data_IF_154038481667
#
_entry.id   IF_154038481667
#
_cell.length_a   1.000
_cell.length_b   1.000
_cell.length_c   1.000
_cell.angle_alpha   90.00
_cell.angle_beta   90.00
_cell.angle_gamma   90.00
#
_symmetry.space_group_name_H-M   'P 1'
#
loop_
_entity.id
_entity.type
_entity.pdbx_description
1 polymer ?
#
# COMPACT_ATOMS: atom_id res chain seq x y z
N UNK A 1 47.48 -27.93 -16.44
CA UNK A 1 46.55 -28.22 -18.12
C UNK A 1 46.54 -29.57 -18.11
N UNK A 2 45.14 -30.44 -17.75
CA UNK A 2 44.96 -31.82 -17.62
C UNK A 2 43.56 -32.29 -16.70
N UNK A 3 42.97 -31.57 -17.21
CA UNK A 3 41.42 -31.85 -16.63
C UNK A 3 40.31 -31.51 -17.61
N UNK A 4 40.24 -31.34 -18.80
CA UNK A 4 39.63 -31.29 -20.25
C UNK A 4 38.88 -32.51 -21.01
N UNK A 5 39.88 -33.18 -21.01
CA UNK A 5 39.92 -34.32 -21.53
C UNK A 5 38.83 -35.08 -20.90
N UNK A 6 39.09 -35.78 -20.00
CA UNK A 6 38.36 -36.62 -19.78
C UNK A 6 36.74 -36.66 -19.56
N UNK A 7 36.04 -35.19 -19.33
CA UNK A 7 34.68 -35.16 -19.49
C UNK A 7 34.42 -35.10 -21.01
N UNK A 8 34.85 -34.97 -22.30
CA UNK A 8 34.26 -35.03 -23.52
C UNK A 8 34.30 -36.68 -23.65
N UNK A 9 35.38 -37.59 -23.35
CA UNK A 9 35.57 -38.44 -23.46
C UNK A 9 34.14 -39.67 -22.88
N UNK A 10 33.98 -39.04 -21.80
CA UNK A 10 32.03 -39.38 -21.12
C UNK A 10 31.27 -38.79 -21.59
N UNK A 11 31.03 -37.78 -22.49
CA UNK A 11 29.81 -37.25 -22.58
C UNK A 11 29.49 -37.91 -24.24
N UNK A 12 30.60 -37.98 -25.23
CA UNK A 12 30.44 -39.09 -26.15
C UNK A 12 30.24 -40.36 -26.03
N UNK A 13 30.30 -41.40 -24.82
CA UNK A 13 30.18 -42.38 -24.46
C UNK A 13 28.73 -42.42 -24.38
N UNK A 14 28.14 -41.65 -23.93
CA UNK A 14 26.54 -41.36 -23.81
C UNK A 14 25.81 -40.86 -24.32
N UNK A 15 26.21 -40.44 -24.89
CA UNK A 15 25.73 -38.88 -26.55
C UNK A 15 25.73 -39.30 -27.34
N UNK A 16 25.57 -39.98 -28.61
CA UNK A 16 26.17 -40.21 -29.95
C UNK A 16 26.21 -38.70 -30.54
N UNK A 17 26.91 -38.33 -31.75
CA UNK A 17 27.33 -36.94 -32.45
C UNK A 17 25.47 -36.32 -32.90
N UNK A 18 25.52 -35.42 -32.20
CA UNK A 18 24.11 -34.52 -32.17
C UNK A 18 23.24 -34.74 -31.20
N UNK A 19 23.75 -34.86 -29.90
CA UNK A 19 23.13 -34.83 -28.95
C UNK A 19 21.73 -35.79 -28.25
N UNK A 20 21.91 -36.56 -28.96
CA UNK A 20 20.47 -37.74 -28.70
C UNK A 20 20.71 -38.76 -28.01
N UNK A 21 20.25 -39.21 -27.07
CA UNK A 21 20.62 -40.50 -26.04
C UNK A 21 20.10 -41.59 -26.83
N UNK A 22 21.17 -42.32 -27.29
CA UNK A 22 20.90 -44.14 -27.84
C UNK A 22 20.44 -44.90 -26.99
N UNK A 23 18.84 -45.66 -27.14
CA UNK A 23 18.56 -46.46 -26.57
C UNK A 23 18.85 -47.87 -27.06
N UNK A 24 19.39 -48.56 -27.18
CA UNK A 24 20.02 -49.44 -27.95
C UNK A 24 18.32 -50.81 -27.58
N UNK A 25 17.38 -50.54 -28.46
CA UNK A 25 16.45 -51.28 -28.30
C UNK A 25 16.59 -52.61 -29.79
N UNK A 26 17.33 -53.53 -29.29
CA UNK A 26 17.65 -55.07 -29.40
C UNK A 26 18.36 -56.06 -28.80
N UNK A 27 17.58 -57.06 -27.93
CA UNK A 27 18.06 -58.20 -27.45
C UNK A 27 16.54 -58.76 -26.75
N UNK A 28 15.73 -59.15 -27.06
CA UNK A 28 14.91 -60.12 -26.43
C UNK A 28 15.54 -61.64 -26.15
N UNK A 29 15.50 -61.66 -25.15
CA UNK A 29 16.41 -62.86 -24.20
C UNK A 29 15.18 -63.77 -24.03
N UNK A 30 15.66 -65.35 -24.72
CA UNK A 30 14.84 -66.69 -24.63
C UNK A 30 13.86 -66.87 -23.15
N UNK A 31 13.04 -66.93 -23.20
CA UNK A 31 11.71 -67.53 -22.25
C UNK A 31 12.80 -69.33 -21.68
N UNK A 32 12.33 -68.19 -20.08
CA UNK A 32 12.74 -69.77 -19.33
C UNK A 32 11.32 -69.78 -18.44
N UNK A 33 10.54 -71.17 -17.78
CA UNK A 33 9.84 -71.28 -17.35
C UNK A 33 9.98 -71.32 -16.14
N UNK A 34 9.45 -70.90 -15.18
CA UNK A 34 8.42 -70.86 -13.57
C UNK A 34 9.04 -70.31 -12.85
N UNK A 35 9.45 -69.42 -12.38
CA UNK A 35 9.74 -68.93 -11.16
C UNK A 35 8.62 -68.04 -10.68
N UNK A 36 8.24 -67.87 -9.52
CA UNK A 36 7.46 -66.75 -8.85
C UNK A 36 8.21 -65.29 -9.23
N UNK A 37 7.04 -64.56 -9.94
CA UNK A 37 7.23 -63.10 -10.38
C UNK A 37 7.88 -62.47 -8.84
N UNK A 38 9.29 -62.49 -8.89
CA UNK A 38 10.04 -61.58 -8.08
C UNK A 38 10.08 -60.31 -8.50
N UNK A 39 9.63 -59.87 -9.42
CA UNK A 39 9.79 -58.73 -9.79
C UNK A 39 8.09 -57.55 -9.32
N UNK A 40 6.92 -58.82 -9.41
CA UNK A 40 5.82 -58.10 -9.22
C UNK A 40 5.90 -57.86 -7.17
N UNK A 41 6.52 -58.97 -6.48
CA UNK A 41 6.38 -58.84 -4.88
C UNK A 41 7.35 -57.60 -4.69
N UNK A 42 8.47 -57.37 -5.48
CA UNK A 42 9.44 -56.77 -4.92
C UNK A 42 8.61 -55.27 -5.24
N UNK A 43 8.03 -54.49 -6.74
CA UNK A 43 7.47 -53.34 -6.81
C UNK A 43 6.07 -53.48 -6.08
N UNK A 44 5.72 -54.46 -5.27
CA UNK A 44 4.75 -53.80 -4.90
C UNK A 44 5.26 -53.91 -3.00
N UNK A 45 6.23 -54.07 -2.39
CA UNK A 45 7.24 -53.95 -1.44
C UNK A 45 7.53 -52.03 -1.50
N UNK A 46 7.96 -51.70 -3.09
CA UNK A 46 8.60 -50.73 -3.10
C UNK A 46 7.32 -49.55 -3.26
N UNK A 47 6.31 -49.90 -3.63
CA UNK A 47 4.74 -49.10 -3.53
C UNK A 47 4.76 -48.71 -2.06
N UNK A 48 4.65 -49.96 -1.06
CA UNK A 48 3.98 -49.80 0.23
C UNK A 48 5.33 -49.06 0.90
N UNK A 49 6.27 -48.65 0.26
CA UNK A 49 7.84 -47.90 1.50
C UNK A 49 7.21 -46.91 1.26
N UNK A 50 7.14 -46.69 -0.17
CA UNK A 50 7.05 -45.32 -0.56
C UNK A 50 5.22 -44.67 -0.15
N UNK A 51 4.08 -45.72 -0.19
CA UNK A 51 3.02 -44.64 0.75
C UNK A 51 3.60 -44.51 2.38
N UNK A 52 4.70 -45.60 2.89
CA UNK A 52 4.63 -45.21 4.27
C UNK A 52 5.56 -44.06 4.49
N UNK A 53 6.21 -43.68 3.70
CA UNK A 53 7.10 -42.95 3.71
C UNK A 53 6.60 -41.32 3.09
N UNK A 54 5.66 -41.48 2.72
CA UNK A 54 4.54 -40.43 2.54
C UNK A 54 3.74 -40.13 3.17
N UNK A 55 3.29 -41.10 4.21
CA UNK A 55 2.55 -40.98 5.30
C UNK A 55 3.21 -39.97 6.48
N UNK A 56 4.05 -40.45 6.95
CA UNK A 56 5.55 -40.37 7.62
C UNK A 56 6.04 -38.79 7.26
N UNK A 57 6.07 -38.70 6.24
CA UNK A 57 7.02 -37.26 5.97
C UNK A 57 5.23 -36.33 6.33
N UNK A 58 4.16 -36.76 5.45
CA UNK A 58 2.91 -35.94 5.91
C UNK A 58 2.58 -35.09 7.46
N UNK A 59 2.76 -36.56 7.99
CA UNK A 59 2.74 -36.35 9.37
C UNK A 59 3.75 -35.20 9.93
N UNK A 60 5.37 -35.98 9.86
CA UNK A 60 6.23 -34.75 9.90
C UNK A 60 6.15 -33.06 9.71
N UNK A 61 5.37 -32.85 8.59
CA UNK A 61 5.26 -31.80 8.06
C UNK A 61 4.10 -30.87 8.96
N UNK A 62 3.09 -31.94 9.36
CA UNK A 62 1.86 -31.37 10.02
C UNK A 62 2.80 -30.97 11.38
N UNK A 63 3.12 -32.32 11.95
CA UNK A 63 3.99 -32.11 13.70
C UNK A 63 4.93 -30.74 14.03
N UNK A 64 5.48 -30.31 12.80
CA UNK A 64 6.36 -29.80 12.20
C UNK A 64 5.84 -27.85 12.32
N UNK A 65 4.41 -27.99 11.23
CA UNK A 65 4.08 -26.97 11.16
C UNK A 65 3.16 -26.08 12.30
N UNK A 66 2.51 -27.51 12.71
CA UNK A 66 2.13 -27.29 14.90
C UNK A 66 2.60 -26.54 15.45
N UNK A 67 3.61 -27.26 15.80
CA UNK A 67 5.06 -26.49 16.54
C UNK A 67 5.29 -25.40 16.30
N UNK A 68 5.36 -25.29 14.65
CA UNK A 68 5.96 -23.73 14.53
C UNK A 68 4.94 -22.35 14.99
N UNK A 69 3.83 -23.11 14.61
CA UNK A 69 2.68 -22.02 14.60
C UNK A 69 2.35 -22.28 16.27
N UNK A 70 2.46 -22.97 17.22
CA UNK A 70 2.73 -23.09 18.45
C UNK A 70 3.41 -21.63 19.15
N UNK A 71 5.12 -22.05 18.59
CA UNK A 71 6.00 -20.99 19.04
C UNK A 71 6.16 -19.73 18.27
N UNK A 72 5.62 -19.85 17.07
CA UNK A 72 4.85 -18.13 16.66
C UNK A 72 3.87 -17.88 17.80
N UNK A 73 2.51 -18.44 18.21
CA UNK A 73 2.15 -17.87 19.18
C UNK A 73 2.69 -17.38 20.24
N UNK A 74 3.39 -18.07 20.93
CA UNK A 74 3.81 -17.81 21.70
C UNK A 74 4.44 -16.55 21.90
N UNK A 75 5.77 -16.65 20.82
CA UNK A 75 6.46 -15.45 20.49
C UNK A 75 5.71 -13.75 20.44
N UNK A 76 4.36 -14.16 19.88
CA UNK A 76 3.62 -13.02 19.69
C UNK A 76 3.04 -12.82 21.17
N UNK A 77 2.81 -13.94 21.77
CA UNK A 77 1.77 -13.52 23.13
C UNK A 77 3.34 -12.96 23.84
N UNK A 78 4.35 -13.62 24.25
CA UNK A 78 5.55 -12.86 25.13
C UNK A 78 5.56 -11.40 24.55
N UNK A 79 6.07 -11.24 23.31
CA UNK A 79 6.27 -9.34 22.68
C UNK A 79 4.88 -8.91 23.20
N UNK A 80 3.48 -8.93 23.49
CA UNK A 80 2.45 -8.58 23.41
C UNK A 80 2.48 -8.00 24.85
N UNK A 81 3.40 -9.01 25.73
CA UNK A 81 3.36 -8.77 27.42
C UNK A 81 4.56 -8.08 27.62
N UNK A 82 5.42 -7.98 26.42
CA UNK A 82 6.85 -6.80 26.76
C UNK A 82 5.84 -5.59 26.15
N UNK A 83 5.14 -5.07 25.46
CA UNK A 83 4.68 -4.01 25.10
C UNK A 83 5.27 -3.68 23.43
N UNK A 84 5.97 -4.58 22.87
CA UNK A 84 6.65 -4.56 22.09
C UNK A 84 5.82 -4.74 20.80
N UNK A 85 4.61 -5.10 21.15
CA UNK A 85 3.61 -5.28 19.85
C UNK A 85 2.23 -4.48 20.58
N UNK A 86 1.66 -3.52 19.70
CA UNK A 86 0.69 -2.92 20.20
C UNK A 86 -0.29 -3.88 19.98
N UNK A 87 -1.37 -4.00 21.09
CA UNK A 87 -2.43 -4.60 21.37
C UNK A 87 -3.34 -4.50 20.84
N UNK A 88 -3.87 -5.76 19.91
CA UNK A 88 -5.45 -5.63 18.94
C UNK A 88 -5.54 -5.38 17.50
N UNK A 89 -4.51 -5.64 17.13
CA UNK A 89 -4.36 -5.42 15.40
C UNK A 89 -5.60 -6.50 14.77
N UNK A 90 -5.98 -7.65 15.15
CA UNK A 90 -6.78 -8.48 14.50
C UNK A 90 -8.33 -8.12 15.11
N UNK A 91 -8.74 -7.92 16.16
CA UNK A 91 -9.91 -7.82 16.73
C UNK A 91 -10.62 -6.28 16.70
N UNK A 92 -9.26 -5.16 16.34
CA UNK A 92 -9.78 -4.37 16.08
C UNK A 92 -10.10 -4.13 14.36
N UNK A 93 -10.36 -4.84 13.81
CA UNK A 93 -10.30 -5.06 12.35
C UNK A 93 -11.36 -5.21 11.84
N UNK A 94 -12.41 -6.24 12.67
CA UNK A 94 -13.48 -6.65 12.49
C UNK A 94 -14.34 -5.42 13.17
N UNK A 95 -14.28 -4.73 14.06
CA UNK A 95 -15.01 -3.55 14.56
C UNK A 95 -14.97 -2.95 13.45
N UNK A 96 -14.12 -2.25 13.10
CA UNK A 96 -13.33 -0.88 12.24
C UNK A 96 -14.50 -1.42 10.63
N UNK A 97 -14.53 -2.52 10.28
CA UNK A 97 -15.09 -2.96 9.02
C UNK A 97 -16.50 -2.52 9.17
N UNK A 98 -16.84 -3.23 9.93
CA UNK A 98 -18.48 -3.17 10.49
C UNK A 98 -19.00 -1.57 10.20
N UNK A 99 -17.69 -0.48 10.84
CA UNK A 99 -17.96 1.19 10.52
C UNK A 99 -17.54 1.51 9.09
N UNK A 100 -17.21 0.91 7.89
CA UNK A 100 -17.49 1.93 6.90
C UNK A 100 -19.07 1.25 6.37
N UNK A 101 -19.63 0.30 6.82
CA UNK A 101 -21.14 0.49 6.47
C UNK A 101 -21.56 1.87 6.43
N UNK A 102 -22.19 1.69 5.25
CA UNK A 102 -23.39 2.98 4.93
C UNK A 102 -22.57 4.29 4.48
N UNK A 103 -21.05 4.43 5.14
CA UNK A 103 -20.38 5.59 4.82
C UNK A 103 -20.45 6.26 3.36
N UNK A 104 -20.25 5.30 2.83
CA UNK A 104 -20.22 5.90 0.88
C UNK A 104 -21.82 6.64 1.06
N UNK A 105 -22.96 5.93 1.29
CA UNK A 105 -24.17 6.66 1.56
C UNK A 105 -24.16 7.88 1.89
N UNK A 106 -23.71 8.14 3.25
CA UNK A 106 -23.71 8.97 4.35
C UNK A 106 -22.98 10.54 3.42
N UNK A 107 -21.79 10.32 2.56
CA UNK A 107 -20.96 10.93 2.02
C UNK A 107 -21.96 11.65 0.87
N UNK A 108 -22.36 10.88 -0.20
CA UNK A 108 -23.47 10.88 -1.16
C UNK A 108 -24.19 12.10 -0.92
N UNK A 109 -24.89 12.21 0.05
CA UNK A 109 -25.40 13.15 0.75
C UNK A 109 -25.29 14.44 0.51
N UNK A 110 -23.90 14.70 1.08
CA UNK A 110 -23.30 15.98 0.68
C UNK A 110 -22.39 15.99 -0.51
N UNK A 111 -21.80 14.74 -0.69
CA UNK A 111 -21.26 14.93 -2.50
C UNK A 111 -22.14 14.69 -3.58
N UNK A 112 -22.53 15.84 -4.31
CA UNK A 112 -23.74 15.76 -4.93
C UNK A 112 -22.45 14.89 -6.66
N UNK A 113 -23.46 14.08 -7.50
CA UNK A 113 -22.69 14.44 -8.70
C UNK A 113 -21.70 13.76 -8.85
N UNK A 114 -21.16 13.04 -8.00
CA UNK A 114 -19.56 12.55 -8.27
C UNK A 114 -19.99 10.89 -6.96
N UNK A 115 -20.63 9.87 -7.38
CA UNK A 115 -21.61 8.94 -6.99
C UNK A 115 -20.03 7.52 -6.85
N UNK A 116 -19.55 7.08 -8.00
CA UNK A 116 -18.40 6.49 -8.47
C UNK A 116 -17.15 7.19 -7.60
N UNK A 117 -16.74 8.45 -7.80
CA UNK A 117 -15.67 8.91 -7.21
C UNK A 117 -15.71 9.04 -5.39
N UNK A 118 -16.93 9.09 -5.27
CA UNK A 118 -16.96 8.80 -3.49
C UNK A 118 -16.95 7.27 -3.19
N UNK A 119 -17.67 6.23 -3.55
CA UNK A 119 -17.34 5.19 -3.58
C UNK A 119 -15.89 4.34 -3.66
N UNK A 120 -14.81 5.03 -4.93
CA UNK A 120 -13.39 4.65 -5.30
C UNK A 120 -12.90 5.57 -3.64
N UNK A 121 -13.50 6.26 -3.37
CA UNK A 121 -12.40 7.26 -2.59
C UNK A 121 -12.99 6.24 -0.99
N UNK A 122 -14.19 6.07 -0.47
CA UNK A 122 -14.64 5.23 0.45
C UNK A 122 -13.77 3.80 0.64
N UNK A 123 -13.62 3.21 -0.58
CA UNK A 123 -12.74 2.21 -0.95
C UNK A 123 -10.88 2.32 -0.10
N UNK A 124 -10.88 3.16 -0.83
CA UNK A 124 -9.38 2.94 -0.58
C UNK A 124 -9.09 3.66 0.63
N UNK A 125 -9.65 4.60 1.60
CA UNK A 125 -9.37 4.46 2.78
C UNK A 125 -9.92 3.54 3.51
N UNK A 126 -10.70 2.46 2.89
CA UNK A 126 -11.11 1.34 3.86
C UNK A 126 -10.07 0.24 3.67
N UNK A 127 -9.28 0.03 2.23
CA UNK A 127 -8.09 -0.97 1.81
C UNK A 127 -7.48 -1.07 3.40
N UNK A 128 -6.86 -0.24 3.80
CA UNK A 128 -5.65 -0.34 4.89
C UNK A 128 -6.50 -1.47 6.46
N UNK A 129 -7.83 -0.87 6.55
CA UNK A 129 -8.20 -1.94 7.66
C UNK A 129 -8.69 -3.09 6.75
N UNK A 130 -8.60 -3.73 6.11
CA UNK A 130 -8.82 -4.99 5.20
C UNK A 130 -7.90 -5.61 5.23
N UNK A 131 -6.51 -4.96 4.46
CA UNK A 131 -5.44 -5.51 4.26
C UNK A 131 -4.23 -5.79 5.28
N UNK A 132 -4.57 -5.00 6.35
CA UNK A 132 -3.41 -4.29 7.35
C UNK A 132 -2.45 -3.41 6.45
N UNK A 133 -1.33 -3.15 7.27
CA UNK A 133 -0.26 -2.37 7.30
C UNK A 133 0.60 -2.30 7.61
N UNK A 134 2.17 -2.55 7.17
CA UNK A 134 3.24 -2.73 8.10
C UNK A 134 3.76 -0.63 8.35
N UNK A 135 3.91 -1.26 10.27
CA UNK A 135 4.52 0.26 10.07
C UNK A 135 5.55 0.16 10.17
N UNK A 136 6.45 1.30 9.85
CA UNK A 136 5.75 2.67 9.43
C UNK A 136 6.02 2.94 8.12
N UNK A 137 5.82 2.03 7.28
CA UNK A 137 4.98 2.68 5.88
C UNK A 137 3.57 3.42 5.88
N UNK A 138 3.17 4.08 4.59
CA UNK A 138 1.94 4.75 4.37
C UNK A 138 1.13 3.46 4.35
N UNK A 139 -0.21 4.28 4.94
CA UNK A 139 -1.43 3.29 5.29
C UNK A 139 -1.71 2.86 3.38
N UNK A 140 -2.48 4.10 2.96
CA UNK A 140 -2.58 3.70 1.27
C UNK A 140 -1.56 4.74 0.56
N UNK A 141 -1.23 4.57 -0.86
CA UNK A 141 -0.66 5.71 -1.45
C UNK A 141 -2.04 6.06 -2.72
N UNK A 142 -2.83 6.95 -2.59
CA UNK A 142 -4.01 7.05 -3.18
C UNK A 142 -3.93 8.22 -4.34
N UNK A 143 -4.52 8.28 -5.39
CA UNK A 143 -4.10 9.21 -6.34
C UNK A 143 -5.84 9.58 -6.75
N UNK A 144 -6.18 11.20 -6.50
CA UNK A 144 -7.26 11.75 -7.23
C UNK A 144 -7.13 12.38 -8.30
N UNK A 145 -7.68 12.13 -9.34
CA UNK A 145 -7.69 12.73 -10.36
C UNK A 145 -9.05 13.30 -10.98
N UNK A 146 -8.89 14.45 -12.21
CA UNK A 146 -9.65 14.79 -12.63
C UNK A 146 -9.59 16.64 -12.76
N UNK A 147 -10.80 16.88 -13.71
CA UNK A 147 -10.78 18.45 -13.76
C UNK A 147 -11.16 19.31 -12.53
N UNK A 148 -10.07 20.53 -12.13
CA UNK A 148 -10.80 21.40 -11.18
C UNK A 148 -11.79 22.02 -11.12
N UNK A 149 -12.22 22.22 -9.66
CA UNK A 149 -13.97 22.65 -9.35
C UNK A 149 -14.65 21.30 -9.51
N UNK A 150 -13.99 19.79 -9.89
CA UNK A 150 -14.82 18.91 -9.70
C UNK A 150 -15.52 18.37 -7.87
N UNK A 151 -14.70 18.51 -7.24
CA UNK A 151 -15.28 18.22 -5.83
C UNK A 151 -14.06 17.41 -5.09
N UNK A 152 -12.94 16.87 -5.49
CA UNK A 152 -12.04 15.89 -4.93
C UNK A 152 -11.68 16.50 -3.76
N UNK A 153 -11.00 17.78 -3.37
CA UNK A 153 -10.79 18.13 -2.02
C UNK A 153 -11.80 17.84 -1.03
N UNK A 154 -13.18 18.28 -1.51
CA UNK A 154 -14.13 18.21 -0.63
C UNK A 154 -14.70 16.92 -0.36
N UNK A 155 -14.80 15.94 -1.28
CA UNK A 155 -15.03 14.29 -1.55
C UNK A 155 -14.09 14.12 -0.03
N UNK A 156 -12.91 14.25 -0.45
CA UNK A 156 -11.95 13.57 1.12
C UNK A 156 -12.07 14.09 2.26
N UNK A 157 -12.65 15.39 2.35
CA UNK A 157 -12.45 16.25 3.72
C UNK A 157 -14.18 15.81 4.42
N UNK A 158 -15.40 15.73 3.43
CA UNK A 158 -16.53 14.90 3.83
C UNK A 158 -16.26 13.23 4.46
N UNK A 159 -14.79 12.83 3.28
CA UNK A 159 -14.65 11.16 3.60
C UNK A 159 -14.41 11.40 5.27
N UNK A 160 -13.48 11.80 5.11
CA UNK A 160 -12.33 12.05 6.61
C UNK A 160 -12.90 12.36 7.95
N UNK A 161 -14.25 13.17 7.29
CA UNK A 161 -15.11 13.80 8.62
C UNK A 161 -15.76 12.73 9.11
N UNK A 162 -16.56 11.99 8.17
CA UNK A 162 -17.54 11.07 8.68
C UNK A 162 -16.44 10.07 9.13
N UNK A 163 -15.37 9.91 8.95
CA UNK A 163 -14.62 8.47 9.43
C UNK A 163 -14.29 9.27 10.68
N UNK A 164 -14.05 10.46 10.70
CA UNK A 164 -13.91 10.67 12.10
C UNK A 164 -14.76 10.81 13.47
N UNK A 165 -16.13 11.20 12.87
CA UNK A 165 -17.09 10.93 13.59
C UNK A 165 -17.55 9.12 14.16
N UNK A 166 -16.63 8.10 12.72
CA UNK A 166 -17.45 7.32 13.23
C UNK A 166 -16.06 6.05 13.80
N UNK A 167 -14.76 7.00 14.41
CA UNK A 167 -13.98 6.83 15.14
C UNK A 167 -12.83 5.90 14.45
N UNK A 168 -12.91 6.02 13.06
CA UNK A 168 -11.80 5.07 12.05
C UNK A 168 -11.25 6.12 12.04
N UNK A 169 -10.75 7.41 12.14
CA UNK A 169 -9.16 8.65 12.18
C UNK A 169 -10.08 8.56 13.46
N UNK A 170 -8.81 9.69 13.95
CA UNK A 170 -8.52 10.04 14.98
C UNK A 170 -8.50 11.75 15.00
N UNK A 171 -8.76 12.55 13.49
CA UNK A 171 -8.95 13.65 13.13
C UNK A 171 -9.54 13.75 11.89
N UNK A 172 -10.08 14.50 11.36
CA UNK A 172 -11.16 14.97 10.24
C UNK A 172 -9.76 16.14 9.27
N UNK A 173 -9.19 16.74 10.10
CA UNK A 173 -7.98 17.17 9.17
C UNK A 173 -7.51 16.74 8.74
N UNK A 174 -6.63 17.86 7.30
CA UNK A 174 -6.32 16.95 6.41
C UNK A 174 -5.07 17.70 6.31
N UNK A 175 -3.85 17.40 6.38
CA UNK A 175 -2.22 17.95 6.18
C UNK A 175 -2.09 18.16 4.66
N UNK A 176 -2.38 19.53 4.07
CA UNK A 176 -1.95 19.73 2.62
C UNK A 176 -0.94 20.73 2.53
N UNK A 177 -0.26 19.98 1.48
CA UNK A 177 1.33 20.58 1.08
C UNK A 177 1.13 21.15 -0.31
N UNK A 178 0.56 22.37 -0.41
CA UNK A 178 1.53 22.79 -1.87
C UNK A 178 2.91 22.75 -2.61
N UNK A 179 2.74 21.37 -3.33
CA UNK A 179 4.48 21.21 -3.67
C UNK A 179 4.54 22.71 -5.18
N UNK A 180 4.14 23.31 -5.41
CA UNK A 180 4.45 24.40 -5.93
C UNK A 180 5.16 25.15 -5.35
N UNK A 181 5.31 25.40 -4.26
CA UNK A 181 6.01 26.27 -3.27
C UNK A 181 7.76 26.06 -3.29
N UNK A 182 7.95 24.94 -3.95
CA UNK A 182 9.25 24.24 -4.00
C UNK A 182 9.70 24.03 -5.26
N UNK A 183 9.84 24.84 -6.16
CA UNK A 183 10.08 24.74 -7.45
C UNK A 183 11.13 24.34 -7.96
N UNK A 184 12.63 24.60 -6.90
CA UNK A 184 14.18 24.57 -7.11
C UNK A 184 14.58 23.78 -5.72
N UNK A 185 15.80 23.45 -6.31
CA UNK A 185 16.77 22.92 -4.89
C UNK A 185 16.88 23.68 -3.78
N UNK A 186 16.75 25.11 -3.99
CA UNK A 186 16.86 26.30 -2.75
C UNK A 186 15.90 26.21 -1.53
N UNK A 187 14.70 25.39 -1.88
CA UNK A 187 13.87 25.23 -1.17
C UNK A 187 13.61 24.22 -0.45
N UNK A 188 14.81 23.04 -0.63
CA UNK A 188 15.06 22.26 0.30
C UNK A 188 14.72 22.14 1.61
N UNK A 189 15.01 23.22 2.25
CA UNK A 189 14.75 23.19 4.01
C UNK A 189 13.35 23.39 4.17
N UNK A 190 12.54 24.45 3.66
CA UNK A 190 11.66 24.86 3.69
C UNK A 190 11.22 23.52 3.76
N UNK A 191 11.13 22.82 2.32
CA UNK A 191 10.05 21.49 1.79
C UNK A 191 10.04 20.46 3.05
N UNK A 192 11.61 20.22 3.48
CA UNK A 192 11.63 18.58 4.85
C UNK A 192 10.72 19.60 5.77
N UNK A 193 11.10 21.03 5.89
CA UNK A 193 10.55 21.36 7.30
C UNK A 193 8.79 21.48 7.02
N UNK A 194 8.56 21.75 6.32
CA UNK A 194 6.65 21.51 6.08
C UNK A 194 6.32 20.04 5.89
N UNK A 195 7.08 19.35 5.08
CA UNK A 195 6.96 17.69 4.92
C UNK A 195 6.86 16.60 6.32
N UNK A 196 8.08 17.41 7.33
CA UNK A 196 7.70 17.04 8.65
C UNK A 196 6.90 17.43 9.21
N UNK A 197 6.75 18.88 9.37
CA UNK A 197 5.35 19.23 10.26
C UNK A 197 4.38 18.48 9.72
N UNK A 198 3.82 18.43 8.40
CA UNK A 198 2.59 17.51 8.34
C UNK A 198 2.82 16.33 8.36
N UNK A 199 3.57 15.57 8.09
CA UNK A 199 4.03 14.06 8.92
C UNK A 199 3.18 13.75 10.21
N UNK A 200 4.14 15.29 11.01
CA UNK A 200 3.88 14.98 12.68
C UNK A 200 2.21 15.55 13.04
N UNK A 201 1.72 16.30 11.71
CA UNK A 201 -0.05 17.02 12.49
C UNK A 201 -0.39 15.75 12.84
N UNK A 202 -1.55 15.77 13.87
CA UNK A 202 -2.28 15.31 14.56
C UNK A 202 -3.02 14.33 12.94
N UNK A 203 -3.68 14.90 11.83
CA UNK A 203 -4.40 14.77 11.08
C UNK A 203 -3.75 12.80 9.96
N UNK A 204 -4.53 12.37 9.83
CA UNK A 204 -3.85 10.93 9.46
C UNK A 204 -4.07 10.95 7.96
N UNK A 205 -4.32 11.95 7.05
CA UNK A 205 -4.10 12.38 5.86
C UNK A 205 -3.34 13.41 5.51
N UNK A 206 -2.07 13.05 4.70
CA UNK A 206 -1.67 14.10 4.11
C UNK A 206 -1.82 14.18 2.39
N UNK A 207 -1.87 15.74 2.19
CA UNK A 207 -2.15 15.36 0.64
C UNK A 207 -1.53 16.55 0.03
N UNK A 208 -0.91 15.70 -1.11
CA UNK A 208 0.25 16.73 -2.34
C UNK A 208 -0.61 17.25 -3.44
N UNK A 209 -0.62 18.70 -3.03
CA UNK A 209 -1.09 19.08 -4.66
C UNK A 209 0.25 19.69 -5.07
N UNK A 210 -0.23 20.03 -6.38
CA UNK A 210 0.71 20.60 -7.75
C UNK A 210 2.00 20.25 -7.98
N UNK A 211 2.54 18.91 -7.77
CA UNK A 211 3.66 18.04 -8.04
C UNK A 211 3.80 18.66 -9.28
N UNK A 212 3.63 18.56 -10.25
CA UNK A 212 3.71 18.91 -11.68
C UNK A 212 5.23 20.08 -11.78
N UNK A 213 4.80 21.22 -10.86
CA UNK A 213 5.99 22.37 -10.17
C UNK A 213 6.88 22.05 -9.68
N UNK A 214 6.82 21.20 -8.75
CA UNK A 214 7.94 20.91 -7.82
C UNK A 214 9.42 20.32 -8.40
N UNK A 215 10.19 20.59 -7.55
CA UNK A 215 11.57 20.05 -7.82
C UNK A 215 11.63 18.78 -7.99
N UNK A 216 12.36 18.13 -9.12
CA UNK A 216 12.25 16.72 -9.11
C UNK A 216 12.86 16.20 -7.96
N UNK A 217 13.66 16.44 -7.62
CA UNK A 217 14.28 15.94 -6.43
C UNK A 217 13.84 15.96 -5.53
N UNK A 218 12.84 16.47 -4.72
CA UNK A 218 11.41 16.43 -3.68
C UNK A 218 10.54 15.35 -4.34
N UNK A 219 10.45 15.41 -5.33
CA UNK A 219 9.26 14.23 -5.90
C UNK A 219 10.37 12.58 -5.67
N UNK A 220 11.17 12.82 -5.93
CA UNK A 220 12.24 11.76 -5.37
C UNK A 220 12.35 10.73 -4.09
N UNK A 221 12.07 12.21 -2.82
CA UNK A 221 11.68 12.57 -1.72
C UNK A 221 10.45 11.39 -1.47
N UNK A 222 9.87 12.15 -1.92
CA UNK A 222 7.97 11.43 -1.72
C UNK A 222 8.40 10.00 -2.92
N UNK A 223 8.25 10.07 -3.44
CA UNK A 223 8.34 8.37 -4.18
C UNK A 223 9.14 7.47 -3.20
N UNK A 224 9.92 7.62 -2.87
CA UNK A 224 10.76 7.03 -1.54
C UNK A 224 10.36 6.70 -0.29
N UNK A 225 9.38 7.46 0.00
CA UNK A 225 8.80 7.42 1.36
C UNK A 225 7.51 6.36 1.03
N UNK A 226 6.79 6.76 -0.47
CA UNK A 226 5.38 5.64 -0.61
C UNK A 226 6.13 3.92 -1.14
N UNK A 227 7.22 4.44 -1.66
CA UNK A 227 8.02 3.06 -2.32
C UNK A 227 8.83 1.91 -0.88
N UNK A 228 9.26 2.80 -0.08
CA UNK A 228 10.47 2.32 0.25
C UNK A 228 9.93 2.68 1.91
N UNK A 229 8.71 3.00 1.95
CA UNK A 229 8.52 3.43 3.54
C UNK A 229 9.08 4.51 4.54
N UNK A 230 10.57 4.95 3.77
CA UNK A 230 11.27 6.18 4.49
C UNK A 230 12.01 6.42 3.52
N UNK A 231 12.40 8.01 3.18
CA UNK A 231 13.32 8.49 2.55
C UNK A 231 14.52 8.54 3.26
N UNK A 232 15.83 8.78 2.62
CA UNK A 232 17.11 9.78 3.54
C UNK A 232 16.55 10.80 3.25
N UNK A 233 17.51 11.81 4.22
CA UNK A 233 17.61 13.27 4.36
C UNK A 233 18.93 13.55 4.04
N UNK A 234 19.60 14.65 3.49
CA UNK A 234 20.61 15.11 2.89
C UNK A 234 21.52 15.06 3.91
N UNK A 235 21.02 15.77 5.21
CA UNK A 235 21.89 16.05 6.49
C UNK A 235 20.87 15.49 7.94
N UNK A 236 21.86 15.48 8.70
CA UNK A 236 20.99 15.25 9.87
C UNK A 236 20.61 16.49 10.98
N UNK A 237 19.42 16.24 10.88
CA UNK A 237 18.42 17.23 11.57
C UNK A 237 17.95 17.06 13.00
N UNK A 238 18.45 17.85 14.14
CA UNK A 238 17.60 18.01 15.43
C UNK A 238 16.47 18.24 15.20
N UNK A 239 15.38 17.76 15.57
CA UNK A 239 14.45 18.40 16.27
C UNK A 239 14.07 18.75 17.41
N UNK A 240 13.83 20.76 17.60
CA UNK A 240 13.70 21.30 18.71
C UNK A 240 12.27 20.90 19.15
N UNK A 241 12.37 21.75 20.74
CA UNK A 241 10.88 21.44 21.25
C UNK A 241 9.77 22.07 20.37
N UNK A 242 9.78 22.93 19.67
CA UNK A 242 8.81 23.61 18.79
C UNK A 242 8.67 22.67 17.40
N UNK A 243 9.47 21.35 17.42
CA UNK A 243 8.90 20.77 16.08
C UNK A 243 9.69 20.64 14.64
N UNK A 244 10.73 22.19 15.17
CA UNK A 244 11.64 22.26 13.72
C UNK A 244 12.56 21.39 13.44
N UNK A 245 12.85 21.59 12.06
CA UNK A 245 14.27 20.50 11.88
C UNK A 245 15.54 21.58 11.87
N UNK A 246 16.25 21.26 12.72
CA UNK A 246 17.84 22.18 12.62
C UNK A 246 18.59 21.19 12.33
N UNK A 247 19.38 21.85 11.25
CA UNK A 247 20.55 20.81 10.73
C UNK A 247 21.82 20.81 11.67
N UNK A 248 22.09 19.54 11.81
CA UNK A 248 23.10 18.95 13.17
C UNK A 248 24.12 19.10 12.51
N UNK A 249 24.67 19.15 11.09
CA UNK A 249 25.61 19.55 10.45
C UNK A 249 26.70 18.20 10.87
N UNK A 250 27.46 17.91 11.02
CA UNK A 250 28.99 16.77 11.36
C UNK A 250 28.42 16.06 12.46
N UNK A 251 27.66 16.81 13.53
CA UNK A 251 27.72 16.39 14.98
C UNK A 251 26.45 14.86 15.38
N UNK A 252 27.58 14.05 15.67
CA UNK A 252 26.87 12.73 16.28
C UNK A 252 25.85 12.82 18.15
N UNK A 253 25.01 13.47 17.50
CA UNK A 253 24.09 14.50 18.53
C UNK A 253 22.72 12.88 18.67
N UNK A 254 22.73 12.55 19.92
CA UNK A 254 21.59 11.64 20.24
C UNK A 254 20.24 12.17 19.69
N UNK A 255 19.58 11.45 18.91
CA UNK A 255 18.04 11.95 18.49
C UNK A 255 17.98 12.32 16.80
N UNK A 256 19.54 12.62 16.25
CA UNK A 256 19.18 13.11 15.20
C UNK A 256 18.82 12.36 14.24
N UNK A 257 17.96 12.84 13.27
CA UNK A 257 16.88 12.13 12.52
C UNK A 257 17.60 11.92 10.61
N UNK A 258 17.91 10.97 10.82
CA UNK A 258 18.58 10.96 9.15
C UNK A 258 17.49 10.65 7.99
N UNK A 259 16.30 10.21 8.67
CA UNK A 259 14.91 9.42 7.74
C UNK A 259 13.46 10.17 7.67
N UNK A 260 13.02 10.20 7.12
CA UNK A 260 11.45 10.65 7.42
C UNK A 260 10.87 9.49 6.85
N UNK A 261 9.75 8.83 7.52
CA UNK A 261 9.07 7.92 7.87
C UNK A 261 7.46 7.81 7.04
N UNK A 262 6.62 7.88 6.86
CA UNK A 262 5.01 8.30 6.75
C UNK A 262 4.46 8.41 7.81
N UNK A 263 5.16 7.25 9.27
CA UNK A 263 4.57 7.38 10.16
C UNK A 263 3.26 6.91 10.19
N UNK A 264 2.20 5.96 9.35
CA UNK A 264 1.10 5.04 9.04
C UNK A 264 0.02 5.92 8.18
N UNK A 265 0.69 6.98 8.13
CA UNK A 265 -0.45 8.21 7.03
C UNK A 265 -1.04 7.73 5.85
N UNK A 266 -2.34 8.17 5.29
CA UNK A 266 -2.72 7.96 3.95
C UNK A 266 -1.76 8.95 3.18
N UNK A 267 -1.24 8.71 2.43
CA UNK A 267 -0.69 9.71 1.09
C UNK A 267 -1.21 9.98 -0.11
N UNK A 268 -1.90 11.34 -0.57
CA UNK A 268 -3.12 11.29 -1.12
C UNK A 268 -2.61 12.18 -2.16
N UNK A 269 -2.64 12.22 -3.67
CA UNK A 269 -1.89 12.75 -4.88
C UNK A 269 -3.06 13.46 -5.65
N UNK A 270 -3.01 14.81 -5.34
CA UNK A 270 -4.10 15.12 -6.29
C UNK A 270 -3.37 15.55 -7.87
N UNK A 271 -4.25 15.56 -9.25
CA UNK A 271 -3.78 15.41 -10.25
C UNK A 271 -4.95 15.68 -11.33
N UNK A 272 -4.49 16.66 -12.07
CA UNK A 272 -5.36 17.16 -13.22
C UNK A 272 -5.94 15.97 -14.18
N UNK A 273 -4.56 15.24 -14.23
CA UNK A 273 -4.04 14.11 -15.38
C UNK A 273 -3.95 12.83 -14.64
N UNK A 274 -4.48 11.58 -15.36
CA UNK A 274 -4.24 10.38 -14.84
C UNK A 274 -2.85 9.42 -14.26
N UNK A 275 -2.98 8.57 -14.15
CA UNK A 275 -1.88 7.79 -13.98
C UNK A 275 -0.55 7.67 -14.30
N UNK A 276 -0.46 8.01 -15.83
CA UNK A 276 0.57 8.11 -16.73
C UNK A 276 1.40 9.27 -16.47
N UNK A 277 0.41 10.63 -16.10
CA UNK A 277 1.46 11.94 -15.74
C UNK A 277 2.04 11.49 -14.86
N UNK A 278 0.84 10.61 -13.57
CA UNK A 278 2.27 10.72 -12.39
C UNK A 278 3.50 9.60 -12.43
N UNK A 279 3.56 8.69 -13.72
CA UNK A 279 4.33 7.80 -13.50
C UNK A 279 5.14 8.66 -14.61
N UNK A 280 5.49 9.03 -15.91
CA UNK A 280 6.23 10.16 -15.94
C UNK A 280 7.19 11.83 -15.09
N UNK A 281 6.48 11.68 -14.15
CA UNK A 281 7.27 12.45 -12.88
C UNK A 281 7.46 11.40 -11.84
N UNK A 282 7.33 10.54 -10.98
CA UNK A 282 7.62 9.75 -9.79
C UNK A 282 7.94 8.62 -10.49
N UNK A 283 8.02 8.03 -11.58
CA UNK A 283 8.97 6.63 -12.30
C UNK A 283 7.97 5.76 -11.81
N UNK A 284 7.78 4.62 -12.56
CA UNK A 284 7.18 2.96 -12.46
C UNK A 284 7.07 1.85 -10.93
N UNK A 285 8.41 2.73 -10.22
CA UNK A 285 8.35 1.97 -9.22
C UNK A 285 7.02 2.35 -7.94
N UNK A 286 7.02 3.90 -8.17
CA UNK A 286 5.81 4.88 -7.74
C UNK A 286 4.62 4.38 -7.95
N UNK A 287 4.42 4.48 -9.57
CA UNK A 287 2.67 3.58 -9.75
C UNK A 287 2.69 2.57 -9.74
N UNK A 288 3.78 1.18 -9.24
CA UNK A 288 3.71 0.33 -8.77
C UNK A 288 3.02 0.09 -7.08
N UNK A 289 3.20 0.64 -6.48
CA UNK A 289 2.57 1.26 -4.93
C UNK A 289 1.11 2.06 -4.49
N UNK A 290 0.58 2.53 -5.87
CA UNK A 290 -0.55 3.23 -6.06
C UNK A 290 -1.66 2.35 -5.30
N UNK A 291 -1.97 2.06 -4.36
CA UNK A 291 -3.02 0.98 -4.16
C UNK A 291 -4.57 1.27 -4.58
N UNK A 292 -4.77 2.65 -5.05
CA UNK A 292 -6.21 2.82 -5.25
C UNK A 292 -6.04 4.54 -6.54
N UNK A 293 -6.74 4.53 -7.41
CA UNK A 293 -6.97 5.69 -8.44
C UNK A 293 -8.33 5.87 -8.40
N UNK A 294 -8.68 7.21 -8.12
CA UNK A 294 -10.33 7.85 -8.11
C UNK A 294 -10.40 8.87 -8.77
N UNK A 295 -11.45 8.91 -9.83
CA UNK A 295 -11.20 9.89 -11.07
C UNK A 295 -12.80 10.15 -11.07
N UNK A 296 -12.42 11.66 -11.02
CA UNK A 296 -13.60 12.52 -10.99
C UNK A 296 -14.12 12.33 -12.32
N UNK A 297 -16.01 12.28 -12.51
CA UNK A 297 -16.38 12.72 -13.84
C UNK A 297 -17.04 14.11 -14.29
N UNK A 298 -17.01 14.56 -15.64
CA UNK A 298 -17.88 16.30 -15.27
C UNK A 298 -18.90 15.94 -14.35
N UNK A 299 -19.79 16.96 -14.10
CA UNK A 299 -20.88 17.03 -14.12
C UNK A 299 -21.99 16.60 -14.42
N UNK A 300 -22.80 15.76 -14.64
CA UNK A 300 -24.32 15.99 -15.17
C UNK A 300 -24.61 17.38 -14.78
N UNK A 301 -25.84 17.66 -16.12
CA UNK A 301 -26.70 19.27 -16.38
C UNK A 301 -27.26 18.94 -14.47
N UNK A 302 -28.18 18.15 -13.74
CA UNK A 302 -29.09 17.82 -13.15
C UNK A 302 -28.28 17.89 -11.77
N UNK A 303 -27.08 17.15 -12.09
CA UNK A 303 -26.12 17.24 -10.78
C UNK A 303 -25.54 18.97 -10.64
N UNK A 304 -25.69 19.54 -11.68
CA UNK A 304 -25.14 21.23 -11.10
C UNK A 304 -26.37 21.96 -10.82
N UNK A 305 -27.43 21.37 -11.07
CA UNK A 305 -29.01 22.05 -10.62
C UNK A 305 -28.69 21.70 -9.10
N UNK A 306 -28.90 20.63 -8.89
CA UNK A 306 -28.73 20.15 -7.20
C UNK A 306 -27.48 20.82 -6.81
N UNK A 307 -26.70 21.17 -6.97
CA UNK A 307 -25.41 21.93 -6.40
C UNK A 307 -26.09 23.27 -5.77
N UNK A 308 -26.43 24.29 -7.21
CA UNK A 308 -26.72 25.29 -6.79
C UNK A 308 -27.55 25.34 -5.91
N UNK A 309 -28.66 24.34 -6.02
CA UNK A 309 -30.07 24.73 -4.82
C UNK A 309 -29.31 24.38 -3.59
N UNK A 310 -28.08 23.45 -3.63
CA UNK A 310 -28.11 23.04 -2.26
C UNK A 310 -27.27 24.36 -1.58
N UNK A 311 -26.03 24.98 -2.64
CA UNK A 311 -25.60 26.66 -2.18
C UNK A 311 -26.18 27.45 -1.95
N UNK A 312 -27.35 27.82 -2.75
CA UNK A 312 -28.63 28.63 -2.28
C UNK A 312 -29.25 28.00 -0.80
N UNK A 313 -29.02 27.10 -1.10
CA UNK A 313 -30.57 27.23 0.74
C UNK A 313 -29.01 27.25 1.60
N UNK A 314 -27.42 26.80 1.50
CA UNK A 314 -26.58 26.84 2.58
C UNK A 314 -26.62 28.49 2.84
N UNK A 315 -26.72 29.30 1.86
CA UNK A 315 -26.35 30.85 1.81
C UNK A 315 -27.64 31.17 2.64
N UNK A 316 -28.56 31.18 2.33
CA UNK A 316 -30.12 31.63 2.64
C UNK A 316 -30.11 31.35 4.13
N UNK A 317 -29.08 29.74 4.72
CA UNK A 317 -30.09 29.74 6.30
C UNK A 317 -28.63 30.97 6.80
N UNK A 318 -27.50 30.67 6.12
CA UNK A 318 -26.41 31.88 6.77
C UNK A 318 -26.78 33.22 6.61
N UNK A 319 -27.24 33.84 5.72
CA UNK A 319 -28.29 35.05 5.73
C UNK A 319 -29.56 35.55 6.60
N UNK A 320 -29.66 34.33 6.86
CA UNK A 320 -30.89 34.11 8.37
C UNK A 320 -30.56 33.87 9.25
N UNK A 321 -29.37 33.61 9.45
CA UNK A 321 -29.14 32.93 11.12
C UNK A 321 -27.96 34.20 11.50
N UNK A 322 -27.44 35.03 10.56
CA UNK A 322 -26.89 36.37 10.55
C UNK A 322 -27.03 37.88 10.86
N UNK A 323 -28.29 37.66 9.69
CA UNK A 323 -28.90 38.85 9.26
C UNK A 323 -30.13 38.99 9.82
N UNK A 324 -30.83 38.18 10.06
CA UNK A 324 -32.68 37.89 9.99
C UNK A 324 -32.90 38.37 8.95
N UNK A 325 -32.55 38.21 7.95
CA UNK A 325 -33.52 38.30 6.31
C UNK A 325 -33.52 36.82 5.78
N UNK A 326 -34.67 36.86 5.15
CA UNK A 326 -35.20 35.82 4.29
C UNK A 326 -34.38 35.97 2.65
N UNK A 327 -33.92 35.16 2.14
CA UNK A 327 -33.37 35.29 1.18
C UNK A 327 -34.61 34.17 -0.09
N UNK A 328 -35.09 34.71 -0.69
CA UNK A 328 -36.09 34.04 -2.22
C UNK A 328 -34.98 34.05 -3.36
N UNK A 329 -35.00 32.81 -4.17
CA UNK A 329 -34.75 33.03 -5.60
C UNK A 329 -35.75 33.76 -5.92
N UNK A 330 -36.13 34.50 -6.99
CA UNK A 330 -36.80 34.68 -7.99
C UNK A 330 -36.85 33.52 -9.19
N UNK A 331 -37.72 33.36 -9.70
CA UNK A 331 -37.94 32.25 -10.49
C UNK A 331 -36.73 32.66 -12.19
#
# INVERSE_FOLDING_TARGET
MAYTDDWENLMNGVFGPGGKLRFDTQKTPPEKPGLPDMNAALLEQQKKLDEMLKKQNAELRRDTTQEALAQSRKMLEDMEADGLLAKGTTEVRQEHLGSFEGLAAEVKKTVLGQDAFVDGVVRAMRRPFVLGTEAPTARNVILLCGAPGTGRHFTLTETARCMAVRGLLQSDKLAVMDLALYPNPGAEKLFLQDLYAAIHAPGEILVFEHYESCYPGFLKTLADLAVKGSAPLSSRYLVNKEGILVDAGTALAPGAVSRITPCGKYLVFFSQKGREALADKFGAAFVSVLGDVCETSAFAREALAALAAQQLNALAAKVKTRLGLTLSAGA
#
